data_IF_942869341254
#
_entry.id   IF_942869341254
#
_cell.length_a   1.000
_cell.length_b   1.000
_cell.length_c   1.000
_cell.angle_alpha   90.00
_cell.angle_beta   90.00
_cell.angle_gamma   90.00
#
_symmetry.space_group_name_H-M   'P 1'
#
loop_
_entity.id
_entity.type
_entity.pdbx_description
1 polymer ?
#
# COMPACT_ATOMS: atom_id res chain seq x y z
N UNK A 1 -19.74 10.75 -18.53
CA UNK A 1 -19.12 10.68 -17.20
C UNK A 1 -17.89 10.67 -16.47
N UNK A 2 -16.69 11.48 -16.68
CA UNK A 2 -15.48 11.02 -16.53
C UNK A 2 -15.25 10.04 -15.34
N UNK A 3 -14.52 8.91 -15.37
CA UNK A 3 -14.47 8.15 -14.21
C UNK A 3 -12.96 9.31 -13.58
N UNK A 4 -13.19 9.94 -12.19
CA UNK A 4 -12.32 10.30 -11.45
C UNK A 4 -10.99 9.18 -11.46
N UNK A 5 -9.68 9.55 -12.31
CA UNK A 5 -8.99 8.15 -12.24
C UNK A 5 -8.29 8.31 -10.92
N UNK A 6 -8.44 8.99 -9.97
CA UNK A 6 -7.71 8.78 -8.33
C UNK A 6 -8.09 7.51 -7.63
N UNK A 7 -9.36 7.23 -7.94
CA UNK A 7 -10.24 6.11 -7.62
C UNK A 7 -9.91 4.52 -8.44
N UNK A 8 -9.64 4.38 -9.48
CA UNK A 8 -8.66 3.41 -9.92
C UNK A 8 -7.10 3.53 -9.42
N UNK A 9 -6.67 4.53 -9.27
CA UNK A 9 -5.39 4.54 -8.73
C UNK A 9 -5.14 4.59 -7.52
N UNK A 10 -6.11 4.82 -6.80
CA UNK A 10 -5.93 4.77 -5.27
C UNK A 10 -6.19 3.73 -4.43
N UNK A 11 -7.70 2.75 -5.05
CA UNK A 11 -8.01 1.52 -4.56
C UNK A 11 -6.18 0.66 -5.58
N UNK A 12 -5.75 0.47 -6.22
CA UNK A 12 -5.00 -0.52 -6.49
C UNK A 12 -3.41 -0.35 -5.73
N UNK A 13 -3.11 0.80 -5.46
CA UNK A 13 -2.08 1.38 -4.06
C UNK A 13 -2.80 0.71 -3.04
N UNK A 14 -3.61 0.66 -2.82
CA UNK A 14 -4.37 0.02 -1.11
C UNK A 14 -4.03 -1.10 -1.32
N UNK A 15 -4.68 -1.29 -2.37
CA UNK A 15 -4.76 -3.48 -2.68
C UNK A 15 -3.15 -3.66 -2.31
N UNK A 16 -2.41 -3.58 -3.33
CA UNK A 16 -1.43 -3.85 -3.35
C UNK A 16 -0.54 -3.43 -2.04
N UNK A 17 -0.83 -2.45 -1.44
CA UNK A 17 -0.03 -2.11 0.10
C UNK A 17 -0.54 -2.90 0.88
N UNK A 18 -1.60 -3.45 0.66
CA UNK A 18 -2.31 -4.36 1.96
C UNK A 18 -1.85 -5.94 1.67
N UNK A 19 -1.54 -6.12 0.38
CA UNK A 19 -1.21 -7.36 0.36
C UNK A 19 0.24 -7.34 0.79
N UNK A 20 1.16 -6.83 0.03
CA UNK A 20 2.75 -6.30 0.37
C UNK A 20 3.18 -6.31 1.91
N UNK A 21 1.79 -5.51 2.69
CA UNK A 21 1.84 -5.57 4.07
C UNK A 21 1.61 -6.60 4.91
N UNK A 22 0.29 -7.22 4.51
CA UNK A 22 0.37 -8.68 5.08
C UNK A 22 1.07 -9.90 4.63
N UNK A 23 1.75 -9.61 3.18
CA UNK A 23 3.05 -10.14 3.39
C UNK A 23 3.99 -9.87 4.43
N UNK A 24 4.55 -9.13 4.89
CA UNK A 24 5.36 -8.71 5.23
C UNK A 24 5.06 -9.07 7.03
N UNK A 25 3.48 -9.08 7.30
CA UNK A 25 3.60 -9.72 8.63
C UNK A 25 3.40 -10.94 8.91
N UNK A 26 2.82 -11.66 7.83
CA UNK A 26 3.14 -13.16 7.92
C UNK A 26 4.02 -13.92 7.50
N UNK A 27 5.19 -13.51 7.47
CA UNK A 27 6.48 -13.86 6.12
C UNK A 27 7.68 -14.41 7.80
N UNK A 28 8.46 -15.43 7.08
CA UNK A 28 9.35 -15.77 8.11
C UNK A 28 10.36 -14.49 8.16
N UNK A 29 10.93 -14.00 9.49
CA UNK A 29 11.62 -13.31 9.98
C UNK A 29 13.17 -13.64 9.28
N UNK A 30 13.16 -14.57 8.95
CA UNK A 30 14.65 -15.34 8.39
C UNK A 30 14.82 -14.40 6.85
N UNK A 31 13.95 -14.27 6.06
CA UNK A 31 13.60 -14.00 4.93
C UNK A 31 14.43 -12.65 4.86
N UNK A 32 14.02 -11.98 5.97
CA UNK A 32 14.73 -10.01 6.50
C UNK A 32 16.34 -10.05 6.56
N UNK A 33 17.11 -11.33 6.60
CA UNK A 33 18.67 -11.46 6.90
C UNK A 33 19.08 -10.48 5.85
N UNK A 34 18.90 -11.13 4.62
CA UNK A 34 19.41 -10.30 3.14
C UNK A 34 19.32 -8.44 3.46
N UNK A 35 17.98 -8.19 4.00
CA UNK A 35 17.22 -6.89 5.10
C UNK A 35 17.93 -6.29 5.62
N UNK A 36 19.14 -6.33 6.25
CA UNK A 36 19.67 -6.29 7.25
C UNK A 36 18.58 -6.45 8.69
N UNK A 37 18.00 -7.45 8.91
CA UNK A 37 16.69 -7.94 9.88
C UNK A 37 15.78 -6.97 9.60
N UNK A 38 15.30 -6.14 8.60
CA UNK A 38 14.29 -4.88 8.61
C UNK A 38 13.30 -5.53 7.52
N UNK A 39 12.03 -5.47 7.99
CA UNK A 39 11.27 -5.65 7.35
C UNK A 39 10.37 -4.61 6.15
N UNK A 40 11.14 -4.69 4.96
CA UNK A 40 11.11 -3.90 3.73
C UNK A 40 9.77 -4.02 3.35
N UNK A 41 9.21 -4.68 3.21
CA UNK A 41 7.92 -5.47 2.83
C UNK A 41 6.72 -4.40 3.60
N UNK A 42 6.51 -4.61 4.57
CA UNK A 42 5.47 -4.06 5.64
C UNK A 42 5.63 -2.62 5.56
N UNK A 43 7.08 -1.85 5.78
CA UNK A 43 7.38 -0.36 5.64
C UNK A 43 6.82 -0.22 4.35
N UNK A 44 7.30 -1.03 2.90
CA UNK A 44 6.71 -0.15 1.77
C UNK A 44 5.03 -0.37 1.69
N UNK A 45 4.54 -1.76 2.34
CA UNK A 45 3.17 -1.82 2.09
C UNK A 45 2.49 -0.50 2.75
N UNK A 46 2.89 -0.26 4.08
CA UNK A 46 2.41 0.97 4.75
C UNK A 46 2.83 1.99 3.79
N UNK A 47 3.68 2.21 3.27
CA UNK A 47 3.72 3.38 1.89
C UNK A 47 2.67 3.22 1.09
N UNK A 48 2.49 2.29 0.93
CA UNK A 48 1.49 1.69 -0.56
C UNK A 48 0.22 2.51 -0.40
N UNK A 49 -0.24 2.40 1.29
CA UNK A 49 -1.54 1.97 1.86
C UNK A 49 -1.77 3.77 2.01
N UNK A 50 -0.96 4.12 2.25
CA UNK A 50 -1.06 5.76 3.11
C UNK A 50 -1.43 6.50 1.51
N UNK A 51 -0.27 6.28 0.68
CA UNK A 51 -0.20 7.11 -0.75
C UNK A 51 -1.59 6.50 -1.58
N UNK A 52 -2.60 5.59 -1.49
CA UNK A 52 -3.32 5.35 -2.19
C UNK A 52 -4.68 5.53 -1.58
N UNK A 53 -4.55 5.37 0.19
CA UNK A 53 -5.55 6.31 0.63
C UNK A 53 -5.36 7.56 0.62
N UNK A 54 -4.19 8.36 0.14
CA UNK A 54 -4.27 9.70 0.05
C UNK A 54 -5.38 10.29 -1.25
N UNK A 55 -5.16 9.55 -2.39
CA UNK A 55 -5.82 9.85 -3.65
C UNK A 55 -6.96 9.19 -3.35
N UNK A 56 -7.62 8.19 -2.50
CA UNK A 56 -9.07 7.96 -2.39
C UNK A 56 -9.75 9.60 -1.36
N UNK A 57 -9.07 9.80 -0.72
CA UNK A 57 -9.46 11.04 0.68
C UNK A 57 -9.22 12.04 -0.05
N UNK A 58 -8.34 12.47 -1.19
CA UNK A 58 -8.96 13.48 -2.27
C UNK A 58 -9.80 13.37 -3.27
N UNK A 59 -10.32 12.34 -3.16
CA UNK A 59 -10.96 12.18 -4.68
C UNK A 59 -12.63 12.35 -4.07
N UNK A 60 -12.80 12.27 -2.76
CA UNK A 60 -14.01 12.06 -1.55
C UNK A 60 -14.31 13.51 -1.67
N UNK A 61 -13.11 14.31 -1.43
CA UNK A 61 -13.33 16.21 -1.29
C UNK A 61 -13.98 16.59 -2.69
N UNK A 62 -13.84 16.15 -3.56
CA UNK A 62 -14.48 16.41 -5.07
C UNK A 62 -15.51 16.13 -5.34
N UNK A 63 -16.20 15.10 -5.15
CA UNK A 63 -17.56 14.78 -5.45
C UNK A 63 -18.59 16.05 -4.56
#
# INVERSE_FOLDING_TARGET
MGLDIRVPIGLMFVILGLLLGGFGIFSDPALYARSLGVNVNLWWGIALVVFGGGFLGLSRRRG
#
